data_IF_653346249158
#
_entry.id   IF_653346249158
#
_cell.length_a   1.000
_cell.length_b   1.000
_cell.length_c   1.000
_cell.angle_alpha   90.00
_cell.angle_beta   90.00
_cell.angle_gamma   90.00
#
_symmetry.space_group_name_H-M   'P 1'
#
loop_
_entity.id
_entity.type
_entity.pdbx_description
1 polymer ?
#
# COMPACT_ATOMS: atom_id res chain seq x y z
N UNK A 1 23.60 11.95 -33.13
CA UNK A 1 23.96 11.63 -32.02
C UNK A 1 22.51 12.05 -30.92
N UNK A 2 21.76 12.97 -31.38
CA UNK A 2 20.65 13.29 -30.71
C UNK A 2 19.83 11.81 -29.91
N UNK A 3 19.74 10.81 -30.46
CA UNK A 3 18.92 9.73 -30.44
C UNK A 3 19.89 8.64 -29.57
N UNK A 4 21.11 8.63 -29.21
CA UNK A 4 21.54 8.41 -28.18
C UNK A 4 21.95 8.82 -26.78
N UNK A 5 21.59 9.98 -26.72
CA UNK A 5 21.75 11.14 -25.64
C UNK A 5 19.77 10.69 -24.86
N UNK A 6 19.22 10.75 -26.45
CA UNK A 6 17.70 10.34 -25.42
C UNK A 6 17.27 8.71 -24.99
N UNK A 7 17.93 8.23 -25.62
CA UNK A 7 17.99 6.36 -24.97
C UNK A 7 18.71 6.49 -23.95
N UNK A 8 19.69 7.18 -23.62
CA UNK A 8 20.62 7.30 -22.36
C UNK A 8 20.04 8.14 -20.93
N UNK A 9 19.20 9.04 -21.85
CA UNK A 9 18.86 10.20 -20.43
C UNK A 9 17.08 9.32 -19.75
N UNK A 10 16.93 8.42 -20.68
CA UNK A 10 15.44 7.75 -20.75
C UNK A 10 15.69 6.48 -19.96
N UNK A 11 17.06 5.50 -19.94
CA UNK A 11 17.90 4.48 -19.00
C UNK A 11 18.17 5.15 -17.44
N UNK A 12 18.79 6.29 -18.11
CA UNK A 12 19.19 6.88 -16.54
C UNK A 12 17.76 7.42 -15.58
N UNK A 13 16.80 8.04 -16.13
CA UNK A 13 15.73 8.68 -15.67
C UNK A 13 15.01 6.92 -15.02
N UNK A 14 14.82 5.99 -15.80
CA UNK A 14 13.97 4.79 -15.16
C UNK A 14 15.42 3.67 -14.26
N UNK A 15 16.18 3.98 -14.15
CA UNK A 15 17.50 3.32 -12.97
C UNK A 15 16.92 4.65 -12.10
N UNK A 16 16.86 6.01 -11.98
CA UNK A 16 16.79 6.33 -11.20
C UNK A 16 15.48 6.28 -10.19
N UNK A 17 14.20 6.05 -10.95
CA UNK A 17 13.38 5.64 -10.48
C UNK A 17 13.08 4.50 -10.02
N UNK A 18 13.63 3.46 -10.53
CA UNK A 18 13.95 2.14 -9.69
C UNK A 18 14.84 1.91 -8.07
N UNK A 19 15.46 2.71 -8.64
CA UNK A 19 16.37 3.16 -7.33
C UNK A 19 15.52 3.59 -6.17
N UNK A 20 15.02 4.40 -6.07
CA UNK A 20 13.78 5.57 -5.33
C UNK A 20 13.16 3.82 -5.01
N UNK A 21 12.13 3.48 -5.67
CA UNK A 21 11.42 2.50 -5.27
C UNK A 21 12.16 1.28 -4.43
N UNK A 22 13.49 0.76 -5.02
CA UNK A 22 13.96 -0.25 -4.04
C UNK A 22 14.57 0.52 -2.72
N UNK A 23 15.07 1.90 -2.41
CA UNK A 23 14.92 2.46 -1.52
C UNK A 23 13.51 2.62 -0.01
N UNK A 24 12.59 2.91 -1.19
CA UNK A 24 11.25 2.92 -0.57
C UNK A 24 11.08 1.36 0.35
N UNK A 25 11.07 0.51 -0.76
CA UNK A 25 10.87 -0.57 -0.11
C UNK A 25 11.64 -1.23 0.66
N UNK A 26 13.09 -0.75 0.89
CA UNK A 26 14.18 -1.34 2.36
C UNK A 26 13.78 -0.73 3.48
N UNK A 27 13.21 0.71 3.04
CA UNK A 27 12.95 1.34 4.46
C UNK A 27 11.67 0.91 5.14
N UNK A 28 10.90 0.80 4.16
CA UNK A 28 9.43 -0.51 5.03
C UNK A 28 9.90 -1.68 4.86
N UNK A 29 10.61 -2.67 4.63
CA UNK A 29 10.97 -3.97 4.84
C UNK A 29 10.21 -4.52 6.41
N UNK A 30 10.47 -3.55 7.15
CA UNK A 30 10.02 -3.93 8.87
C UNK A 30 8.40 -3.48 9.08
N UNK A 31 7.74 -2.53 8.16
CA UNK A 31 6.55 -2.06 8.36
C UNK A 31 5.60 -2.96 8.17
N UNK A 32 5.00 -3.13 9.42
CA UNK A 32 3.51 -3.84 9.68
C UNK A 32 2.67 -3.30 8.19
N UNK A 33 2.06 -4.60 7.32
CA UNK A 33 0.83 -4.29 6.33
C UNK A 33 1.96 -3.45 5.28
N UNK A 34 3.07 -3.49 5.11
CA UNK A 34 3.40 -2.38 3.72
C UNK A 34 3.59 -3.26 2.79
N UNK A 35 3.07 -2.49 2.04
CA UNK A 35 2.81 -3.07 0.24
C UNK A 35 3.96 -2.52 -0.65
N UNK A 36 4.73 -3.29 -1.30
CA UNK A 36 5.22 -2.81 -2.35
C UNK A 36 4.33 -2.11 -3.63
N UNK A 37 4.70 -1.14 -4.16
CA UNK A 37 3.79 -0.78 -5.30
C UNK A 37 5.01 -0.91 -6.48
N UNK A 38 4.56 -1.18 -7.58
CA UNK A 38 5.16 -1.75 -8.77
C UNK A 38 4.67 -0.30 -9.98
N UNK A 39 5.64 -0.02 -10.88
CA UNK A 39 5.32 0.03 -12.08
C UNK A 39 5.21 -0.40 -13.20
N UNK A 40 4.58 0.04 -14.41
CA UNK A 40 4.67 -0.32 -15.67
C UNK A 40 5.92 -0.41 -16.18
N UNK A 41 6.99 -1.42 -16.41
CA UNK A 41 8.23 -1.00 -17.02
C UNK A 41 7.57 -1.03 -18.45
N UNK A 42 8.46 0.08 -19.16
CA UNK A 42 8.61 0.54 -20.61
C UNK A 42 9.19 -0.26 -21.51
N UNK A 43 8.36 -1.64 -22.35
CA UNK A 43 9.09 -2.42 -23.24
C UNK A 43 9.96 -1.71 -24.04
N UNK A 44 11.06 -2.03 -24.72
CA UNK A 44 11.55 -1.47 -25.42
C UNK A 44 10.72 -1.81 -27.21
N UNK A 45 10.26 -0.82 -27.54
CA UNK A 45 9.42 -0.74 -29.02
C UNK A 45 10.77 -0.42 -29.95
N UNK A 46 10.21 -1.24 -31.04
CA UNK A 46 11.40 -1.47 -32.16
C UNK A 46 10.23 -0.99 -33.56
N UNK A 47 10.59 -0.01 -34.38
CA UNK A 47 10.32 0.38 -35.51
C UNK A 47 10.95 0.08 -36.84
N UNK A 48 10.06 -0.68 -37.32
CA UNK A 48 10.74 -1.01 -39.19
C UNK A 48 10.31 -0.62 -40.11
N UNK A 49 11.26 0.08 -39.95
CA UNK A 49 10.34 0.92 -41.54
C UNK A 49 11.75 0.85 -42.99
N UNK A 50 11.07 1.13 -44.17
CA UNK A 50 11.77 0.87 -45.63
C UNK A 50 13.32 1.51 -45.37
N UNK A 51 14.42 0.72 -45.47
CA UNK A 51 15.74 1.35 -45.18
C UNK A 51 16.04 1.50 -43.81
N UNK A 52 15.54 1.57 -42.72
CA UNK A 52 15.70 1.47 -41.18
C UNK A 52 14.66 0.98 -40.43
N UNK A 53 15.78 0.45 -39.31
CA UNK A 53 15.16 -0.26 -37.95
C UNK A 53 15.39 0.37 -36.97
N UNK A 54 14.97 1.04 -36.05
CA UNK A 54 15.12 2.09 -34.58
C UNK A 54 14.39 1.13 -33.54
N UNK A 55 15.36 1.09 -32.85
CA UNK A 55 14.77 0.50 -31.03
C UNK A 55 15.06 1.65 -29.95
N UNK A 56 13.81 2.07 -30.23
CA UNK A 56 13.99 3.33 -28.38
C UNK A 56 13.02 2.50 -27.48
N UNK A 57 13.21 3.39 -26.55
CA UNK A 57 12.69 3.14 -25.08
C UNK A 57 11.83 4.13 -24.66
N UNK A 58 10.16 3.91 -25.04
CA UNK A 58 9.04 4.79 -24.52
C UNK A 58 9.55 5.47 -23.66
N UNK A 59 9.14 6.57 -23.16
CA UNK A 59 8.85 7.78 -21.96
C UNK A 59 7.53 7.11 -21.34
N UNK A 60 7.31 6.37 -20.00
CA UNK A 60 5.64 6.22 -19.59
C UNK A 60 5.93 7.52 -18.86
N UNK A 61 4.83 8.40 -18.70
CA UNK A 61 4.79 9.40 -18.02
C UNK A 61 3.56 9.02 -17.04
N UNK A 62 2.41 8.37 -17.32
CA UNK A 62 1.47 7.70 -16.52
C UNK A 62 2.27 6.48 -15.41
N UNK A 63 2.27 6.96 -14.47
CA UNK A 63 2.26 6.38 -13.20
C UNK A 63 1.56 5.82 -12.80
N UNK A 64 1.13 4.71 -13.01
CA UNK A 64 -0.13 3.65 -12.57
C UNK A 64 0.16 2.94 -11.07
N UNK A 65 0.35 3.13 -10.12
CA UNK A 65 1.09 2.48 -9.09
C UNK A 65 0.20 1.19 -8.77
N UNK A 66 0.37 0.04 -9.10
CA UNK A 66 -0.14 -0.83 -9.04
C UNK A 66 0.93 -1.40 -7.64
N UNK A 67 -0.77 -1.68 -6.83
CA UNK A 67 -0.08 -2.28 -5.29
C UNK A 67 0.01 -3.85 -5.36
N UNK A 68 0.94 -4.64 -4.62
CA UNK A 68 0.78 -5.95 -4.69
C UNK A 68 0.38 -6.16 -3.70
N UNK A 69 -1.06 -6.36 -3.67
CA UNK A 69 -2.06 -6.98 -2.29
C UNK A 69 -1.99 -8.51 -1.57
N UNK A 70 -0.97 -8.87 -2.66
CA UNK A 70 -0.29 -10.56 -2.21
C UNK A 70 0.27 -10.59 -0.89
N UNK A 71 -0.45 -11.94 0.01
CA UNK A 71 -0.14 -11.46 1.91
C UNK A 71 1.39 -12.15 1.79
N UNK A 72 1.85 -11.75 2.68
CA UNK A 72 3.30 -11.76 3.13
C UNK A 72 3.23 -12.87 4.31
N UNK A 73 3.96 -13.25 4.46
CA UNK A 73 4.38 -13.68 6.10
C UNK A 73 3.77 -13.60 6.91
N UNK A 74 2.73 -14.44 7.76
CA UNK A 74 2.09 -14.19 8.97
C UNK A 74 3.01 -14.28 10.19
N UNK A 75 2.84 -13.08 11.11
CA UNK A 75 3.45 -13.27 12.63
C UNK A 75 1.99 -13.47 13.51
N UNK A 76 1.97 -14.78 14.24
CA UNK A 76 1.29 -14.53 15.69
C UNK A 76 1.94 -14.01 16.85
N UNK A 77 0.75 -12.94 17.09
CA UNK A 77 1.52 -11.98 18.27
C UNK A 77 1.01 -12.27 19.56
N UNK A 78 -0.07 -13.22 19.55
CA UNK A 78 -0.87 -13.08 20.71
C UNK A 78 -1.67 -12.14 21.01
N UNK A 79 -1.77 -10.78 20.18
CA UNK A 79 -2.56 -9.71 20.49
C UNK A 79 -3.94 -10.00 19.99
N UNK A 80 -5.05 -10.03 20.65
CA UNK A 80 -6.65 -9.97 19.87
C UNK A 80 -7.27 -8.54 19.11
N UNK A 81 -6.15 -7.49 19.06
CA UNK A 81 -6.11 -6.30 18.05
C UNK A 81 -5.46 -6.70 16.94
N UNK A 82 -4.47 -7.50 16.63
CA UNK A 82 -3.58 -7.90 15.71
C UNK A 82 -4.38 -8.60 14.18
N UNK A 83 -4.74 -7.84 13.52
CA UNK A 83 -5.25 -8.83 12.39
C UNK A 83 -4.56 -8.16 11.00
N UNK A 84 -4.69 -9.89 10.99
CA UNK A 84 -3.91 -10.03 9.43
C UNK A 84 -4.94 -10.26 8.45
N UNK A 85 -5.12 -9.15 7.27
CA UNK A 85 -5.57 -8.91 6.36
C UNK A 85 -5.33 -10.65 5.26
N UNK A 86 -6.63 -11.12 4.73
CA UNK A 86 -6.51 -11.66 3.67
C UNK A 86 -5.59 -11.33 2.22
N UNK A 87 -5.58 -11.63 1.42
CA UNK A 87 -5.45 -11.07 -0.09
C UNK A 87 -6.45 -10.50 -0.61
N UNK A 88 -6.00 -9.54 -1.22
CA UNK A 88 -7.01 -8.40 -1.79
C UNK A 88 -7.67 -7.52 -0.67
N UNK A 89 -7.59 -7.79 0.28
CA UNK A 89 -8.47 -7.12 1.38
C UNK A 89 -7.95 -5.57 1.69
N UNK A 90 -8.34 -4.53 2.33
CA UNK A 90 -8.12 -3.78 2.83
C UNK A 90 -9.27 -3.01 3.89
N UNK A 91 -8.23 -2.26 4.86
CA UNK A 91 -9.17 -1.80 6.03
C UNK A 91 -9.12 -0.45 5.62
N UNK A 92 -10.78 0.58 6.10
CA UNK A 92 -10.91 1.50 5.94
C UNK A 92 -10.54 1.95 7.44
N UNK A 93 -9.86 3.44 6.98
CA UNK A 93 -9.72 4.33 8.01
C UNK A 93 -9.94 5.58 7.74
N UNK A 94 -9.94 6.57 8.78
CA UNK A 94 -10.60 8.02 8.57
C UNK A 94 -8.82 8.78 8.77
N UNK A 95 -8.93 9.58 7.89
CA UNK A 95 -7.58 10.75 7.98
C UNK A 95 -8.25 11.63 9.10
N UNK A 96 -7.26 12.72 9.59
CA UNK A 96 -7.18 13.93 10.36
C UNK A 96 -8.65 14.48 10.06
N UNK A 97 -8.27 14.27 8.31
CA UNK A 97 -9.29 15.69 7.97
C UNK A 97 -10.53 15.10 7.75
N UNK A 98 -10.91 13.55 8.08
CA UNK A 98 -12.38 13.02 7.77
C UNK A 98 -12.39 12.33 7.05
N UNK A 99 -11.61 12.03 5.56
CA UNK A 99 -11.37 11.44 4.57
C UNK A 99 -11.24 9.94 4.66
N UNK A 100 -11.71 9.29 3.65
CA UNK A 100 -11.56 7.59 3.87
C UNK A 100 -10.90 7.81 3.24
N UNK A 101 -9.58 6.75 3.93
CA UNK A 101 -8.36 6.19 3.64
C UNK A 101 -8.42 4.76 3.21
N UNK A 102 -7.54 3.78 2.60
CA UNK A 102 -6.95 2.66 2.98
C UNK A 102 -6.03 1.67 3.38
N UNK A 103 -6.08 1.16 4.44
CA UNK A 103 -4.59 0.36 4.43
C UNK A 103 -4.68 -0.44 4.69
N UNK A 104 -3.38 -1.42 5.37
CA UNK A 104 -3.26 -2.88 5.21
C UNK A 104 -2.13 -3.10 6.51
N UNK A 105 -2.16 -2.16 7.32
CA UNK A 105 -1.66 -1.99 8.31
C UNK A 105 -2.60 -2.97 10.05
N UNK A 106 -2.69 -3.52 10.81
CA UNK A 106 -3.41 -4.57 11.31
C UNK A 106 -3.23 -4.28 12.83
N UNK A 107 -2.28 -3.70 12.71
CA UNK A 107 -1.62 -3.54 14.90
C UNK A 107 -2.66 -2.25 14.97
N UNK A 108 -3.90 -2.69 15.76
CA UNK A 108 -5.15 -1.78 16.11
C UNK A 108 -4.78 -1.20 17.78
N UNK A 109 -5.39 -0.85 18.01
CA UNK A 109 -5.26 -0.80 19.30
C UNK A 109 -6.61 0.38 19.70
N UNK A 110 -6.98 0.49 21.46
CA UNK A 110 -8.25 1.46 21.50
C UNK A 110 -7.74 2.78 21.56
N UNK A 111 -8.15 4.21 21.43
CA UNK A 111 -7.71 4.98 21.70
C UNK A 111 -8.24 5.33 23.19
N UNK A 112 -7.72 6.78 23.62
CA UNK A 112 -8.76 7.26 25.21
C UNK A 112 -9.63 7.61 24.75
N UNK A 113 -9.85 8.09 23.67
CA UNK A 113 -11.47 8.36 23.63
C UNK A 113 -12.27 7.41 23.12
N UNK A 114 -12.00 5.96 23.52
CA UNK A 114 -12.87 5.05 23.22
C UNK A 114 -12.99 4.37 21.40
N UNK A 115 -11.97 5.24 20.96
CA UNK A 115 -12.39 4.54 19.42
C UNK A 115 -11.38 3.99 19.08
N UNK A 116 -11.75 3.06 17.98
CA UNK A 116 -10.94 2.02 17.79
C UNK A 116 -9.65 2.49 16.65
N UNK A 117 -8.44 2.64 16.34
CA UNK A 117 -7.48 3.45 15.80
C UNK A 117 -6.54 2.48 15.74
N UNK A 118 -5.63 2.71 14.05
CA UNK A 118 -4.24 1.58 14.34
C UNK A 118 -2.97 2.57 14.89
N UNK A 119 -2.08 1.95 14.74
CA UNK A 119 -0.82 2.36 15.92
C UNK A 119 -0.33 3.60 15.42
N UNK A 120 -0.79 4.26 13.88
CA UNK A 120 -0.51 5.56 13.55
C UNK A 120 -1.61 6.79 14.25
N UNK A 121 -2.38 6.28 14.69
CA UNK A 121 -3.49 7.36 15.29
C UNK A 121 -4.44 7.49 14.39
N UNK A 122 -4.92 6.65 13.04
CA UNK A 122 -6.03 6.99 12.13
C UNK A 122 -6.94 5.83 12.67
N UNK A 123 -8.14 6.36 12.77
CA UNK A 123 -9.57 5.97 12.99
C UNK A 123 -9.73 4.78 12.63
N UNK A 124 -10.46 3.61 12.86
CA UNK A 124 -11.13 2.14 11.81
C UNK A 124 -12.13 2.90 11.54
N UNK A 125 -12.38 2.77 10.23
CA UNK A 125 -13.91 3.01 9.73
C UNK A 125 -14.82 2.01 9.92
N UNK A 126 -16.19 2.13 10.28
CA UNK A 126 -16.75 1.06 10.23
C UNK A 126 -17.92 1.00 8.85
N UNK A 127 -19.00 0.16 8.94
CA UNK A 127 -19.05 0.09 7.06
C UNK A 127 -20.53 1.24 7.08
N UNK A 128 -20.66 1.96 8.03
CA UNK A 128 -21.49 3.04 7.92
C UNK A 128 -20.63 3.94 7.53
N UNK A 129 -19.36 4.05 7.24
CA UNK A 129 -18.20 4.91 7.32
C UNK A 129 -17.33 6.21 8.07
N UNK A 130 -18.44 5.40 9.56
CA UNK A 130 -17.88 6.65 10.77
C UNK A 130 -16.85 5.91 11.39
N UNK A 131 -16.26 6.22 12.62
CA UNK A 131 -15.31 5.87 13.24
C UNK A 131 -15.68 4.62 14.31
N UNK A 132 -15.32 3.56 14.42
CA UNK A 132 -15.85 2.33 15.55
C UNK A 132 -15.18 2.85 16.99
N UNK A 133 -16.96 2.61 17.83
CA UNK A 133 -16.80 3.11 18.81
C UNK A 133 -16.66 2.11 19.83
N UNK A 134 -15.52 2.17 21.30
CA UNK A 134 -15.22 0.88 21.76
C UNK A 134 -16.27 1.52 22.98
N UNK A 135 -17.21 0.67 23.42
CA UNK A 135 -18.01 0.77 24.60
C UNK A 135 -17.27 1.13 25.95
N UNK A 136 -17.01 1.74 27.43
CA UNK A 136 -15.84 2.11 28.51
C UNK A 136 -15.96 0.50 29.11
N UNK A 137 -15.10 -0.04 29.49
CA UNK A 137 -14.59 -1.09 29.90
C UNK A 137 -14.81 -2.32 29.01
N UNK A 138 -15.51 -2.50 27.46
CA UNK A 138 -15.81 -3.54 26.43
C UNK A 138 -14.05 -4.03 26.15
N UNK A 139 -13.97 -5.12 25.79
CA UNK A 139 -12.54 -5.78 25.58
C UNK A 139 -13.06 -6.25 23.78
N UNK A 140 -12.43 -5.65 22.69
CA UNK A 140 -12.89 -5.44 21.20
C UNK A 140 -12.28 -6.97 21.12
N UNK A 141 -12.91 -7.80 20.38
CA UNK A 141 -12.16 -8.49 19.44
C UNK A 141 -13.03 -8.99 18.02
N UNK A 142 -12.15 -9.07 17.53
CA UNK A 142 -12.37 -9.13 15.86
C UNK A 142 -12.52 -10.55 14.93
N UNK A 143 -13.50 -10.30 14.25
CA UNK A 143 -13.61 -12.03 13.69
C UNK A 143 -13.11 -12.11 12.54
N UNK A 144 -12.81 -13.56 11.93
CA UNK A 144 -12.00 -13.51 10.80
C UNK A 144 -12.74 -12.70 9.54
N UNK A 145 -13.99 -12.63 9.49
CA UNK A 145 -15.17 -12.21 8.73
C UNK A 145 -14.78 -10.28 8.81
N UNK A 146 -14.22 -10.01 9.48
CA UNK A 146 -13.50 -8.54 9.75
C UNK A 146 -14.79 -8.18 11.05
N UNK A 147 -16.07 -8.60 11.45
CA UNK A 147 -16.42 -8.01 12.73
C UNK A 147 -16.21 -7.61 13.75
N UNK A 148 -16.30 -6.88 14.67
CA UNK A 148 -16.06 -6.24 15.73
C UNK A 148 -16.92 -6.61 16.74
N UNK A 149 -16.99 -7.43 17.69
CA UNK A 149 -17.48 -7.51 19.01
C UNK A 149 -16.96 -7.28 19.98
N UNK A 150 -17.59 -6.98 21.17
CA UNK A 150 -17.25 -6.11 22.36
C UNK A 150 -18.23 -6.62 23.89
N UNK A 151 -16.85 -7.70 23.89
CA UNK A 151 -17.57 -8.40 24.98
C UNK A 151 -17.08 -7.08 26.59
N UNK A 152 -18.63 -7.30 27.66
CA UNK A 152 -18.62 -6.54 28.51
C UNK A 152 -17.78 -6.89 29.59
#
# INVERSE_FOLDING_TARGET
MDRLVFTSLSGAKTGTIQRTMLTNDLANVSTVGFKRASFQRAVPAQLDGPGFAVRFQPLVENRTDIVDLKSGTRIDTGNPLDVAMNDQTVMGVLTEQGQLAFTRRGDLRVSELGFLETANGYLVAGEAGGPITVPEGGSPTITPDGTVFFNA
#
